data_IF_647732894986
#
_entry.id   IF_647732894986
#
_cell.length_a   1.000
_cell.length_b   1.000
_cell.length_c   1.000
_cell.angle_alpha   90.00
_cell.angle_beta   90.00
_cell.angle_gamma   90.00
#
_symmetry.space_group_name_H-M   'P 1'
#
loop_
_entity.id
_entity.type
_entity.pdbx_description
1 polymer ?
#
# COMPACT_ATOMS: atom_id res chain seq x y z
N UNK A 1 9.68 -7.22 27.94
CA UNK A 1 10.77 -6.91 28.14
C UNK A 1 11.48 -6.15 29.35
N UNK A 2 10.34 -5.20 30.03
CA UNK A 2 10.82 -4.68 31.62
C UNK A 2 11.10 -6.07 32.49
N UNK A 3 9.75 -7.30 32.12
CA UNK A 3 10.02 -8.44 33.04
C UNK A 3 11.08 -9.15 32.89
N UNK A 4 11.91 -9.12 31.95
CA UNK A 4 12.97 -10.31 31.20
C UNK A 4 14.25 -9.08 32.18
N UNK A 5 14.50 -7.75 31.87
CA UNK A 5 15.13 -7.12 32.44
C UNK A 5 14.96 -7.61 33.95
N UNK A 6 14.02 -7.59 34.96
CA UNK A 6 14.07 -7.77 36.02
C UNK A 6 14.25 -9.41 36.41
N UNK A 7 14.01 -10.00 35.81
CA UNK A 7 14.39 -11.26 35.74
C UNK A 7 15.64 -11.66 35.72
N UNK A 8 16.37 -10.95 34.98
CA UNK A 8 18.14 -11.08 34.70
C UNK A 8 18.49 -10.48 35.71
N UNK A 9 18.31 -9.12 36.30
CA UNK A 9 18.91 -8.34 37.34
C UNK A 9 18.70 -9.47 38.77
N UNK A 10 17.95 -10.08 38.94
CA UNK A 10 17.51 -10.92 40.26
C UNK A 10 18.57 -12.17 40.13
N UNK A 11 18.76 -12.78 38.84
CA UNK A 11 19.89 -13.35 38.41
C UNK A 11 21.44 -12.97 38.74
N UNK A 12 21.63 -11.76 38.19
CA UNK A 12 22.91 -11.25 38.33
C UNK A 12 23.09 -11.00 39.69
N UNK A 13 22.32 -10.29 40.61
CA UNK A 13 22.42 -10.36 41.79
C UNK A 13 22.46 -11.97 42.75
N UNK A 14 21.95 -12.38 42.30
CA UNK A 14 22.17 -14.14 42.64
C UNK A 14 24.05 -14.89 42.64
N UNK A 15 23.83 -14.24 41.21
CA UNK A 15 25.25 -15.06 41.25
C UNK A 15 26.76 -14.11 41.16
N UNK A 16 26.53 -13.17 41.69
CA UNK A 16 27.25 -12.35 42.75
C UNK A 16 27.38 -12.50 43.94
N UNK A 17 26.48 -12.88 44.74
CA UNK A 17 26.26 -13.94 45.77
C UNK A 17 27.09 -14.83 46.12
N UNK A 18 26.95 -16.08 45.08
CA UNK A 18 27.64 -17.56 44.61
C UNK A 18 28.61 -16.87 44.44
N UNK A 19 29.40 -15.83 43.77
CA UNK A 19 30.97 -15.60 43.53
C UNK A 19 31.99 -15.60 44.60
N UNK A 20 30.81 -14.60 45.42
CA UNK A 20 31.39 -14.17 46.73
C UNK A 20 31.94 -15.47 47.90
N UNK A 21 31.12 -16.35 47.24
CA UNK A 21 31.06 -17.79 48.29
C UNK A 21 32.32 -18.60 47.59
N UNK A 22 32.65 -18.30 46.13
CA UNK A 22 33.56 -19.37 45.61
C UNK A 22 32.81 -20.52 44.95
N UNK A 23 31.33 -20.15 44.43
CA UNK A 23 30.81 -21.21 44.09
C UNK A 23 30.17 -21.13 42.10
N UNK A 24 30.69 -20.19 42.14
CA UNK A 24 31.16 -19.83 39.98
C UNK A 24 31.98 -18.88 40.03
N UNK A 25 32.81 -19.30 38.88
CA UNK A 25 33.92 -18.30 38.21
C UNK A 25 33.27 -17.05 38.26
N UNK A 26 34.01 -16.56 38.23
CA UNK A 26 33.91 -14.80 37.42
C UNK A 26 33.68 -15.00 35.90
N UNK A 27 33.83 -15.69 35.41
CA UNK A 27 33.27 -16.28 33.60
C UNK A 27 32.00 -16.10 33.40
N UNK A 28 30.88 -17.05 34.71
CA UNK A 28 30.01 -16.98 34.95
C UNK A 28 29.01 -15.68 35.25
N UNK A 29 29.76 -14.88 36.36
CA UNK A 29 29.17 -13.87 36.68
C UNK A 29 29.40 -13.17 35.63
N UNK A 30 30.35 -12.55 34.49
CA UNK A 30 30.69 -11.98 33.16
C UNK A 30 29.30 -12.52 32.25
N UNK A 31 29.19 -13.55 32.07
CA UNK A 31 27.87 -14.14 31.14
C UNK A 31 26.82 -13.53 31.95
N UNK A 32 26.04 -13.72 32.95
CA UNK A 32 25.18 -13.39 33.89
C UNK A 32 24.76 -11.60 33.37
N UNK A 33 25.70 -10.65 33.21
CA UNK A 33 26.60 -9.21 33.30
C UNK A 33 25.97 -9.35 31.75
N UNK A 34 26.48 -9.87 30.58
CA UNK A 34 26.05 -9.77 29.15
C UNK A 34 24.85 -9.67 28.99
N UNK A 35 24.14 -10.96 29.64
CA UNK A 35 22.58 -11.29 29.79
C UNK A 35 21.88 -9.89 29.64
N UNK A 36 22.35 -9.69 31.26
CA UNK A 36 21.56 -8.03 31.59
C UNK A 36 21.77 -7.59 30.52
N UNK A 37 22.94 -6.70 30.87
CA UNK A 37 23.40 -5.78 29.45
C UNK A 37 22.12 -5.58 28.14
N UNK A 38 22.35 -7.06 27.57
CA UNK A 38 21.43 -7.22 26.30
C UNK A 38 20.33 -6.86 26.51
N UNK A 39 19.49 -7.45 27.74
CA UNK A 39 17.94 -7.53 28.17
C UNK A 39 18.00 -6.15 28.60
N UNK A 40 18.80 -4.98 28.93
CA UNK A 40 19.00 -3.76 29.25
C UNK A 40 18.22 -2.98 27.87
N UNK A 41 19.65 -3.14 27.03
CA UNK A 41 19.63 -2.93 25.55
C UNK A 41 18.42 -2.83 24.90
N UNK A 42 17.71 -4.29 24.41
CA UNK A 42 16.45 -4.49 24.06
C UNK A 42 15.09 -3.74 25.12
N UNK A 43 15.31 -3.43 25.97
CA UNK A 43 14.10 -2.60 26.67
C UNK A 43 14.24 -0.95 26.17
N UNK A 44 15.51 -0.54 26.00
CA UNK A 44 15.55 0.65 25.45
C UNK A 44 15.31 0.94 24.63
N UNK A 45 15.57 -0.16 23.49
CA UNK A 45 14.76 0.02 22.00
C UNK A 45 13.28 -0.42 22.24
N UNK A 46 12.87 -1.23 22.77
CA UNK A 46 11.40 -1.34 22.94
C UNK A 46 10.65 0.14 23.29
N UNK A 47 11.12 0.45 24.06
CA UNK A 47 10.86 2.12 24.24
C UNK A 47 10.39 3.19 23.68
N UNK A 48 12.01 2.78 22.79
CA UNK A 48 12.47 3.86 21.86
C UNK A 48 10.81 3.91 20.71
N UNK A 49 10.62 2.51 20.19
CA UNK A 49 9.83 1.67 19.43
C UNK A 49 8.07 2.10 19.85
N UNK A 50 7.92 2.33 20.71
CA UNK A 50 6.53 2.98 21.76
C UNK A 50 6.58 4.61 20.92
N UNK A 51 7.84 5.38 21.21
CA UNK A 51 7.60 6.93 20.98
C UNK A 51 7.49 6.85 19.61
N UNK A 52 8.26 6.30 18.58
CA UNK A 52 8.12 6.19 16.92
C UNK A 52 6.72 5.82 16.63
N UNK A 53 5.98 4.45 17.23
CA UNK A 53 4.83 4.42 16.76
C UNK A 53 3.96 4.99 17.18
N UNK A 54 4.32 6.15 18.25
CA UNK A 54 3.40 7.19 18.95
C UNK A 54 3.17 7.89 17.84
N UNK A 55 4.62 8.46 17.40
CA UNK A 55 4.68 9.82 16.68
C UNK A 55 4.35 9.17 15.15
N UNK A 56 4.34 7.90 14.91
CA UNK A 56 3.71 7.77 13.51
C UNK A 56 2.06 7.65 13.41
N UNK A 57 1.40 7.12 14.48
CA UNK A 57 -0.06 7.22 14.85
C UNK A 57 -0.54 8.79 14.99
N UNK A 58 0.10 9.73 15.06
CA UNK A 58 0.10 11.14 15.77
C UNK A 58 0.04 11.43 14.24
N UNK A 59 0.93 11.24 13.62
CA UNK A 59 1.43 11.96 12.04
C UNK A 59 0.01 11.61 10.98
N UNK A 60 -0.81 10.20 11.15
CA UNK A 60 -1.57 9.52 10.12
C UNK A 60 -3.12 10.31 10.90
N UNK A 61 -2.98 10.27 11.69
CA UNK A 61 -4.70 9.83 12.55
C UNK A 61 -4.92 10.89 13.37
N UNK A 62 -3.75 11.62 14.13
CA UNK A 62 -3.98 12.50 14.75
C UNK A 62 -3.71 12.27 16.20
N UNK A 63 -3.81 13.47 17.66
CA UNK A 63 -3.61 12.90 18.75
C UNK A 63 -4.35 11.67 19.35
N UNK A 64 -3.17 10.89 20.03
CA UNK A 64 -3.91 9.87 21.04
C UNK A 64 -4.30 9.79 22.08
N UNK A 65 -5.96 9.39 22.22
CA UNK A 65 -6.59 8.80 23.26
C UNK A 65 -5.52 8.52 24.13
N UNK A 66 -6.05 8.85 25.25
CA UNK A 66 -5.22 8.04 26.57
C UNK A 66 -5.12 6.54 26.45
N UNK A 67 -4.14 6.05 27.01
CA UNK A 67 -3.96 4.61 27.28
C UNK A 67 -5.06 3.91 27.49
N UNK A 68 -5.75 4.28 28.83
CA UNK A 68 -7.07 3.50 29.10
C UNK A 68 -8.05 3.56 27.77
N UNK A 69 -8.36 4.21 27.51
CA UNK A 69 -9.26 3.82 25.94
C UNK A 69 -8.96 3.07 24.56
N UNK A 70 -7.37 2.92 24.68
CA UNK A 70 -7.16 1.56 23.62
C UNK A 70 -7.28 0.58 23.48
N UNK A 71 -8.29 0.19 23.12
CA UNK A 71 -8.86 -1.39 22.91
C UNK A 71 -8.40 -2.11 21.73
N UNK A 72 -7.50 -3.53 21.99
CA UNK A 72 -7.37 -3.84 20.81
C UNK A 72 -8.67 -5.06 20.60
N UNK A 73 -8.55 -4.80 19.03
CA UNK A 73 -9.25 -5.51 18.42
C UNK A 73 -8.74 -6.83 17.87
N UNK A 74 -9.85 -8.01 18.33
CA UNK A 74 -9.14 -9.17 18.28
C UNK A 74 -10.08 -9.60 16.92
N UNK A 75 -11.13 -9.23 16.35
CA UNK A 75 -11.60 -9.85 15.46
C UNK A 75 -12.00 -8.93 14.40
N UNK A 76 -11.21 -8.61 13.65
CA UNK A 76 -11.24 -8.07 12.27
C UNK A 76 -11.68 -9.32 11.63
N UNK A 77 -13.26 -9.04 11.51
CA UNK A 77 -13.71 -10.33 10.37
C UNK A 77 -13.86 -10.38 8.72
N UNK A 78 -12.18 -10.71 8.95
CA UNK A 78 -11.97 -10.34 7.33
C UNK A 78 -11.94 -11.79 6.79
N UNK A 79 -12.65 -12.22 5.81
CA UNK A 79 -13.28 -13.35 5.18
C UNK A 79 -12.06 -13.62 4.05
N UNK A 80 -11.09 -14.83 4.82
CA UNK A 80 -10.02 -14.96 4.54
C UNK A 80 -10.45 -16.13 2.93
N UNK A 81 -9.98 -16.28 1.98
CA UNK A 81 -10.04 -17.22 1.03
C UNK A 81 -10.42 -18.94 1.35
N UNK A 82 -10.70 -19.85 0.86
CA UNK A 82 -10.46 -20.81 1.27
C UNK A 82 -9.01 -21.74 0.87
N UNK A 83 -8.82 -21.54 -0.87
CA UNK A 83 -7.30 -21.63 -1.21
C UNK A 83 -6.96 -20.60 -2.06
N UNK A 84 -5.12 -20.88 -2.34
CA UNK A 84 -4.78 -20.01 -3.54
C UNK A 84 -5.28 -19.71 -4.19
N UNK A 85 -6.21 -20.45 -5.31
CA UNK A 85 -6.88 -20.75 -6.23
C UNK A 85 -8.13 -19.07 -6.24
N UNK A 86 -8.60 -19.74 -5.22
CA UNK A 86 -9.93 -18.56 -4.88
C UNK A 86 -9.11 -17.25 -4.90
N UNK A 87 -8.34 -17.32 -3.90
CA UNK A 87 -7.76 -15.53 -3.59
C UNK A 87 -7.30 -14.67 -5.12
N UNK A 88 -6.45 -16.16 -5.96
CA UNK A 88 -6.00 -15.45 -7.14
C UNK A 88 -7.27 -14.79 -7.60
N UNK A 89 -8.41 -15.72 -8.01
CA UNK A 89 -9.97 -15.24 -9.33
C UNK A 89 -10.08 -13.99 -7.91
N UNK A 90 -10.15 -14.06 -6.89
CA UNK A 90 -10.43 -12.82 -6.27
C UNK A 90 -9.82 -11.55 -6.46
N UNK A 91 -8.44 -11.62 -6.30
CA UNK A 91 -7.61 -10.44 -6.57
C UNK A 91 -7.92 -10.02 -8.05
N UNK A 92 -7.70 -11.25 -9.20
CA UNK A 92 -7.89 -10.56 -10.38
C UNK A 92 -8.94 -9.84 -10.50
N UNK A 93 -10.46 -10.15 -10.04
CA UNK A 93 -11.61 -9.32 -10.13
C UNK A 93 -11.28 -8.20 -9.04
N UNK A 94 -10.80 -8.13 -7.87
CA UNK A 94 -10.94 -6.77 -6.99
C UNK A 94 -10.43 -5.73 -6.85
N UNK A 95 -8.67 -6.05 -7.70
CA UNK A 95 -7.09 -5.51 -7.14
C UNK A 95 -7.87 -3.87 -7.73
N UNK A 96 -7.41 -3.23 -6.95
CA UNK A 96 -7.86 -1.52 -7.61
C UNK A 96 -6.37 -1.42 -8.69
N UNK A 97 -5.44 -1.79 -8.26
CA UNK A 97 -4.38 -1.78 -9.27
C UNK A 97 -4.59 -2.48 -10.72
N UNK A 98 -5.27 -3.87 -10.79
CA UNK A 98 -5.83 -3.94 -12.15
C UNK A 98 -6.92 -3.08 -12.46
N UNK A 99 -7.50 -3.16 -12.13
CA UNK A 99 -8.74 -2.06 -12.41
C UNK A 99 -8.00 -0.55 -13.31
N UNK A 100 -7.70 -0.19 -12.29
CA UNK A 100 -6.76 0.55 -13.47
C UNK A 100 -5.98 0.74 -14.58
N UNK A 101 -5.24 -0.18 -14.02
CA UNK A 101 -4.05 -0.65 -15.56
C UNK A 101 -5.32 -1.22 -16.82
N UNK A 102 -6.28 -1.52 -16.73
CA UNK A 102 -7.03 -1.98 -16.91
C UNK A 102 -7.84 -0.46 -17.94
N UNK A 103 -8.24 0.20 -17.03
CA UNK A 103 -9.26 1.16 -17.87
C UNK A 103 -8.39 2.44 -18.55
N UNK A 104 -6.75 2.69 -17.95
CA UNK A 104 -6.14 2.92 -19.17
C UNK A 104 -5.43 2.57 -20.06
N UNK A 105 -5.66 0.96 -20.22
CA UNK A 105 -5.48 0.30 -21.41
C UNK A 105 -6.73 1.01 -22.24
N UNK A 106 -7.96 0.72 -22.18
CA UNK A 106 -9.22 1.02 -22.24
C UNK A 106 -9.33 2.61 -22.79
N UNK A 107 -8.69 3.89 -22.03
CA UNK A 107 -8.51 4.30 -22.28
C UNK A 107 -7.34 4.94 -23.52
N UNK A 108 -6.39 4.42 -23.32
CA UNK A 108 -5.30 4.12 -24.67
C UNK A 108 -6.09 3.80 -25.87
N UNK A 109 -7.00 2.96 -25.94
CA UNK A 109 -7.61 2.41 -27.06
C UNK A 109 -8.93 3.78 -27.72
N UNK A 110 -9.37 4.43 -27.12
CA UNK A 110 -9.91 5.68 -27.11
C UNK A 110 -9.36 6.38 -27.50
N UNK A 111 -7.78 6.92 -26.99
CA UNK A 111 -6.79 7.78 -28.02
C UNK A 111 -6.77 7.47 -29.26
N UNK A 112 -6.69 6.26 -29.76
CA UNK A 112 -6.36 5.75 -30.67
C UNK A 112 -7.39 6.25 -31.91
N UNK A 113 -8.58 5.93 -31.18
CA UNK A 113 -9.98 6.29 -31.94
C UNK A 113 -10.23 8.21 -32.21
N UNK A 114 -9.71 8.36 -31.44
CA UNK A 114 -9.62 9.87 -31.21
C UNK A 114 -8.60 10.67 -32.25
N UNK A 115 -7.48 9.71 -32.08
CA UNK A 115 -6.15 10.56 -33.41
C UNK A 115 -6.65 9.82 -34.96
N UNK A 116 -6.98 9.02 -35.00
CA UNK A 116 -7.85 8.55 -36.16
C UNK A 116 -9.07 9.54 -36.57
N UNK A 117 -10.22 10.21 -35.48
CA UNK A 117 -11.11 10.84 -36.05
C UNK A 117 -10.24 12.32 -36.64
N UNK A 118 -9.49 12.64 -35.96
CA UNK A 118 -8.73 13.56 -37.07
C UNK A 118 -8.47 13.55 -38.30
N UNK A 119 -8.12 12.24 -38.87
CA UNK A 119 -8.38 12.15 -40.32
C UNK A 119 -10.07 12.33 -41.17
N UNK A 120 -10.86 12.56 -40.34
CA UNK A 120 -12.02 12.43 -40.82
C UNK A 120 -12.17 13.73 -40.84
N UNK A 121 -13.56 14.22 -42.23
CA UNK A 121 -13.83 15.39 -42.32
C UNK A 121 -14.94 16.27 -41.04
N UNK A 122 -14.76 16.89 -40.88
CA UNK A 122 -15.66 17.55 -39.77
C UNK A 122 -16.81 18.55 -40.45
N UNK A 123 -17.76 18.19 -39.83
CA UNK A 123 -19.22 19.42 -40.12
C UNK A 123 -19.69 19.80 -38.59
N UNK A 124 -19.87 21.09 -38.96
CA UNK A 124 -20.11 21.72 -38.18
C UNK A 124 -21.29 23.36 -38.45
N UNK A 125 -22.21 23.26 -37.86
CA UNK A 125 -23.65 24.03 -37.77
C UNK A 125 -23.54 24.78 -37.07
N UNK A 126 -23.43 26.59 -37.12
CA UNK A 126 -23.18 27.61 -35.91
C UNK A 126 -24.75 28.25 -36.56
N UNK A 127 -25.66 28.46 -35.39
CA UNK A 127 -26.56 29.69 -35.77
C UNK A 127 -26.11 31.20 -34.76
N UNK A 128 -25.49 32.12 -35.09
CA UNK A 128 -25.19 33.28 -34.54
C UNK A 128 -25.91 34.80 -34.26
N UNK A 129 -26.59 34.52 -33.32
CA UNK A 129 -27.39 36.01 -33.67
C UNK A 129 -26.67 37.08 -32.92
N UNK A 130 -26.38 38.16 -33.21
CA UNK A 130 -25.56 39.29 -32.58
C UNK A 130 -26.71 40.64 -32.73
N UNK A 131 -26.57 41.16 -31.68
CA UNK A 131 -27.28 42.44 -31.87
C UNK A 131 -26.04 43.06 -31.04
N UNK A 132 -25.98 44.58 -31.31
CA UNK A 132 -24.99 45.52 -31.34
C UNK A 132 -25.56 47.38 -30.65
N UNK A 133 -25.75 47.73 -30.08
CA UNK A 133 -26.32 48.95 -29.94
C UNK A 133 -25.22 50.18 -29.87
N UNK A 134 -25.19 51.34 -29.94
CA UNK A 134 -25.13 52.58 -30.16
C UNK A 134 -23.46 52.43 -31.29
N UNK A 135 -23.70 51.95 -32.78
CA UNK A 135 -22.74 51.63 -33.28
C UNK A 135 -22.23 52.77 -34.02
N UNK A 136 -22.83 53.88 -34.26
CA UNK A 136 -22.56 54.96 -34.68
C UNK A 136 -24.07 56.12 -34.62
N UNK A 137 -23.49 57.40 -35.07
CA UNK A 137 -24.77 58.39 -35.19
C UNK A 137 -25.30 57.85 -36.30
N UNK A 138 -25.57 57.41 -37.10
CA UNK A 138 -26.16 56.76 -37.92
C UNK A 138 -27.00 55.41 -38.01
N UNK A 139 -26.48 54.65 -37.11
CA UNK A 139 -27.15 53.83 -36.83
C UNK A 139 -27.03 53.05 -35.40
N UNK A 140 -28.12 52.86 -34.86
CA UNK A 140 -28.21 52.91 -33.61
C UNK A 140 -28.41 51.41 -32.74
N UNK A 141 -29.07 50.86 -33.86
CA UNK A 141 -28.92 49.12 -33.41
C UNK A 141 -28.75 48.32 -34.37
N UNK A 142 -28.25 47.38 -34.23
CA UNK A 142 -27.94 46.04 -35.30
C UNK A 142 -28.31 45.02 -35.10
N UNK A 143 -29.06 44.15 -35.71
CA UNK A 143 -29.45 42.94 -35.59
C UNK A 143 -28.81 42.07 -36.78
N UNK A 144 -28.00 41.12 -36.36
CA UNK A 144 -27.38 40.14 -37.21
C UNK A 144 -27.59 38.90 -37.13
N UNK A 145 -28.49 38.00 -37.94
CA UNK A 145 -28.46 36.81 -37.58
C UNK A 145 -27.37 35.96 -38.58
N UNK A 146 -26.99 34.62 -38.19
CA UNK A 146 -25.98 34.15 -39.09
C UNK A 146 -26.11 32.75 -38.62
N UNK A 147 -26.88 32.46 -40.22
CA UNK A 147 -26.58 30.56 -40.33
C UNK A 147 -25.35 30.20 -40.82
N UNK A 148 -24.11 29.67 -40.51
CA UNK A 148 -23.28 28.79 -41.13
C UNK A 148 -23.02 27.26 -41.20
N UNK A 149 -23.10 26.93 -42.09
CA UNK A 149 -22.37 25.56 -42.10
C UNK A 149 -21.10 25.20 -42.62
N UNK A 150 -20.16 24.43 -41.85
CA UNK A 150 -18.94 24.71 -42.26
C UNK A 150 -18.01 23.33 -42.21
N UNK A 151 -17.77 22.48 -43.38
CA UNK A 151 -17.48 21.59 -43.62
C UNK A 151 -15.71 21.09 -43.53
N UNK A 152 -14.88 20.83 -42.81
CA UNK A 152 -13.50 20.77 -42.68
C UNK A 152 -12.89 19.76 -43.12
N UNK A 153 -12.20 19.65 -44.08
CA UNK A 153 -11.29 18.33 -44.11
C UNK A 153 -9.33 18.22 -44.40
N UNK A 154 -9.05 17.95 -43.11
CA UNK A 154 -7.69 18.42 -43.06
C UNK A 154 -6.95 17.40 -44.20
N UNK A 155 -6.28 17.72 -45.33
CA UNK A 155 -5.51 17.34 -46.11
C UNK A 155 -4.52 18.03 -45.69
N UNK A 156 -3.78 16.97 -44.99
CA UNK A 156 -2.12 17.32 -44.79
C UNK A 156 -1.22 16.26 -45.27
N UNK A 157 -0.29 17.09 -46.01
CA UNK A 157 0.85 16.73 -47.09
C UNK A 157 1.71 16.24 -46.20
N UNK A 158 2.10 17.06 -44.89
CA UNK A 158 3.09 16.88 -43.82
C UNK A 158 2.78 15.43 -43.01
N UNK A 159 2.33 14.70 -43.20
CA UNK A 159 2.15 13.17 -42.18
C UNK A 159 1.95 13.64 -41.02
N UNK A 160 1.72 14.93 -40.60
CA UNK A 160 1.16 14.95 -39.10
C UNK A 160 0.36 13.76 -38.29
N UNK A 161 -0.94 14.05 -38.95
CA UNK A 161 -1.94 13.32 -38.38
C UNK A 161 -1.62 11.81 -38.38
N UNK A 162 -1.12 11.46 -39.58
CA UNK A 162 -0.72 9.56 -39.77
C UNK A 162 0.14 9.61 -38.09
N UNK A 163 1.09 10.45 -38.17
CA UNK A 163 2.43 10.04 -36.76
C UNK A 163 1.65 9.94 -35.89
N UNK A 164 0.76 11.16 -35.70
CA UNK A 164 -0.35 10.95 -33.71
C UNK A 164 -1.09 9.65 -34.26
N UNK A 165 -1.40 8.86 -35.05
CA UNK A 165 -2.25 8.10 -35.00
C UNK A 165 -1.26 6.86 -34.89
N UNK A 166 -0.17 7.11 -35.14
CA UNK A 166 1.49 5.80 -34.89
C UNK A 166 1.72 6.29 -33.60
N UNK A 167 1.75 7.47 -33.08
CA UNK A 167 2.09 7.53 -31.60
C UNK A 167 1.46 6.94 -30.69
N UNK A 168 0.14 6.95 -31.06
CA UNK A 168 -0.86 6.62 -29.67
C UNK A 168 -1.27 5.12 -30.16
N UNK A 169 -1.00 4.17 -31.25
CA UNK A 169 -0.89 2.93 -31.13
C UNK A 169 0.35 2.38 -30.73
N UNK A 170 1.19 2.95 -30.14
CA UNK A 170 2.73 2.64 -29.86
C UNK A 170 1.97 2.51 -28.40
N UNK A 171 1.97 3.80 -27.96
CA UNK A 171 1.34 4.05 -26.85
C UNK A 171 0.05 3.09 -25.62
N UNK A 172 -0.82 3.11 -26.97
CA UNK A 172 -1.79 1.25 -26.23
C UNK A 172 -0.68 0.53 -26.23
N UNK A 173 0.04 -0.18 -27.45
CA UNK A 173 1.25 -0.99 -27.27
C UNK A 173 1.61 -1.39 -25.61
N UNK A 174 2.56 -0.31 -25.31
CA UNK A 174 2.91 0.40 -24.09
C UNK A 174 2.19 -0.04 -22.42
N UNK A 175 0.70 0.41 -22.87
CA UNK A 175 -0.64 0.17 -21.86
C UNK A 175 -0.66 -1.43 -21.55
N UNK A 176 -0.84 -2.23 -22.98
CA UNK A 176 -0.64 -3.44 -23.08
C UNK A 176 -0.20 -4.11 -22.02
N UNK A 177 0.76 -4.13 -22.34
CA UNK A 177 2.28 -4.39 -21.68
C UNK A 177 2.09 -4.38 -20.27
N UNK A 178 1.73 -2.89 -19.54
CA UNK A 178 1.67 -2.67 -18.15
C UNK A 178 0.86 -3.46 -17.52
N UNK A 179 -0.38 -3.41 -18.27
CA UNK A 179 -1.49 -4.69 -17.65
C UNK A 179 -1.07 -5.80 -18.17
N UNK A 180 -0.65 -6.10 -18.68
CA UNK A 180 0.37 -7.71 -18.69
C UNK A 180 0.96 -8.04 -17.76
N UNK A 181 2.25 -7.10 -17.15
CA UNK A 181 2.74 -6.51 -16.18
C UNK A 181 2.21 -6.66 -14.49
N UNK A 182 1.36 -5.77 -14.70
CA UNK A 182 0.16 -5.81 -13.29
C UNK A 182 -0.24 -7.11 -12.80
N UNK A 183 -0.95 -7.76 -14.05
CA UNK A 183 -1.11 -9.20 -13.46
C UNK A 183 -0.13 -9.92 -12.71
N UNK A 184 0.74 -9.99 -13.88
CA UNK A 184 1.75 -10.78 -13.41
C UNK A 184 2.12 -10.45 -11.34
N UNK A 185 2.17 -9.04 -11.27
CA UNK A 185 2.82 -8.65 -10.02
C UNK A 185 1.45 -8.91 -9.04
N UNK A 186 0.83 -8.89 -9.61
CA UNK A 186 -0.68 -9.07 -8.33
C UNK A 186 -0.76 -10.66 -8.03
N UNK A 187 -0.73 -11.37 -9.29
CA UNK A 187 -0.24 -13.25 -8.97
C UNK A 187 0.25 -13.42 -8.08
N UNK A 188 1.90 -12.80 -8.24
CA UNK A 188 2.60 -12.89 -7.25
C UNK A 188 2.91 -12.46 -6.23
N UNK A 189 1.72 -11.12 -6.08
CA UNK A 189 1.84 -10.55 -4.36
C UNK A 189 0.92 -11.27 -3.88
N UNK A 190 -0.08 -12.05 -4.18
CA UNK A 190 -1.36 -12.76 -3.57
C UNK A 190 -0.54 -14.01 -3.63
N UNK A 191 0.36 -14.37 -4.20
CA UNK A 191 1.43 -16.40 -3.99
C UNK A 191 1.78 -16.04 -2.87
N UNK A 192 2.66 -14.54 -2.93
CA UNK A 192 3.47 -14.33 -1.60
C UNK A 192 2.95 -14.43 -0.39
N UNK A 193 1.92 -13.53 -0.17
CA UNK A 193 1.02 -13.20 0.75
C UNK A 193 0.11 -14.48 1.40
N UNK A 194 0.19 -15.53 0.26
CA UNK A 194 -0.69 -16.61 0.86
C UNK A 194 0.49 -17.29 1.38
N UNK A 195 1.80 -17.69 1.00
CA UNK A 195 2.69 -18.46 1.42
C UNK A 195 3.13 -17.73 2.80
N UNK A 196 3.33 -16.51 3.29
CA UNK A 196 3.26 -15.54 4.45
C UNK A 196 2.08 -16.00 5.50
N UNK A 197 1.26 -16.52 4.66
CA UNK A 197 0.06 -16.73 5.74
C UNK A 197 -0.38 -18.49 6.14
N UNK A 198 0.34 -19.01 5.28
CA UNK A 198 0.62 -20.58 6.10
C UNK A 198 1.77 -20.20 6.92
N UNK A 199 3.17 -19.82 6.42
CA UNK A 199 3.91 -19.30 7.68
C UNK A 199 3.58 -19.28 8.37
N UNK A 200 2.80 -18.22 8.72
CA UNK A 200 2.31 -17.31 9.83
C UNK A 200 1.48 -18.18 10.57
N UNK A 201 0.60 -18.99 10.08
CA UNK A 201 -0.18 -19.99 10.80
C UNK A 201 0.56 -21.36 11.41
N UNK A 202 1.74 -21.78 10.95
CA UNK A 202 2.76 -22.72 11.00
C UNK A 202 3.38 -22.37 12.73
N UNK A 203 4.19 -20.86 12.36
CA UNK A 203 4.81 -20.37 13.25
C UNK A 203 3.72 -20.29 14.69
N UNK A 204 2.70 -20.03 14.42
CA UNK A 204 1.75 -19.54 15.49
C UNK A 204 1.33 -20.59 16.48
N UNK A 205 1.10 -22.09 15.82
CA UNK A 205 0.89 -23.36 16.21
C UNK A 205 2.29 -23.68 16.58
N UNK A 206 2.92 -23.38 15.97
CA UNK A 206 4.40 -23.81 17.34
C UNK A 206 4.98 -23.40 18.36
N UNK A 207 4.75 -21.73 18.23
CA UNK A 207 4.96 -20.90 19.39
C UNK A 207 3.83 -21.20 20.53
N UNK A 208 2.64 -21.59 19.98
CA UNK A 208 1.61 -21.72 21.01
C UNK A 208 2.23 -23.50 21.71
N UNK A 209 2.63 -24.54 21.19
CA UNK A 209 3.33 -25.53 21.50
C UNK A 209 4.62 -25.44 22.65
N UNK A 210 5.70 -24.61 22.44
CA UNK A 210 6.38 -23.79 23.00
C UNK A 210 5.61 -23.20 24.62
N UNK A 211 4.82 -22.27 23.96
CA UNK A 211 4.30 -21.40 25.36
C UNK A 211 4.01 -22.89 26.64
N UNK A 212 3.31 -23.37 26.08
CA UNK A 212 2.94 -24.92 26.66
C UNK A 212 3.67 -26.02 27.26
N UNK A 213 4.87 -25.95 26.35
CA UNK A 213 6.07 -26.63 27.24
C UNK A 213 6.17 -25.89 28.03
N UNK A 214 6.63 -24.44 28.09
CA UNK A 214 7.20 -23.94 29.21
C UNK A 214 6.73 -23.47 30.19
N UNK A 215 5.55 -23.19 29.99
CA UNK A 215 4.23 -23.84 31.60
C UNK A 215 4.44 -24.87 31.73
N UNK A 216 4.78 -25.87 31.41
CA UNK A 216 4.71 -27.15 32.10
C UNK A 216 5.91 -27.15 32.97
N UNK A 217 7.16 -26.93 32.28
CA UNK A 217 8.59 -27.32 32.96
C UNK A 217 8.29 -25.78 33.89
N UNK A 218 8.06 -24.73 33.93
CA UNK A 218 8.41 -23.81 35.01
C UNK A 218 7.02 -24.38 36.13
N UNK A 219 6.09 -25.22 36.08
CA UNK A 219 5.52 -25.64 36.69
C UNK A 219 6.18 -27.04 37.86
N UNK A 220 6.87 -27.91 37.14
CA UNK A 220 7.71 -28.72 37.49
C UNK A 220 8.90 -28.23 38.04
N UNK A 221 9.37 -27.09 38.07
CA UNK A 221 10.39 -26.66 38.38
C UNK A 221 10.09 -26.05 40.35
N UNK A 222 8.93 -25.63 39.84
CA UNK A 222 8.47 -24.70 41.04
C UNK A 222 7.59 -26.10 42.36
N UNK A 223 7.66 -27.11 41.72
CA UNK A 223 7.59 -28.23 43.11
C UNK A 223 8.81 -29.47 43.48
N UNK A 224 9.98 -28.93 42.76
CA UNK A 224 11.11 -29.56 43.32
C UNK A 224 11.77 -28.59 44.14
#
# INVERSE_FOLDING_TARGET
NEENVNLLQRQFELDNARLSRGQITASDLAQSQSSLAGAQARYIEAQNNIVTSKLNYENVIGAIAAKENLKKIYNAQVSIPKNLNEAKKISLQKSPELIIAEIEYGQSELDVKIARSDLSPTAKISLERTYTDDLSATYDEREKDVLQATVSWPFQFGGKNKSNVSKNLQAKGMKRLLLENAQKNNTQSVTSSWSTLQSSRSFLQAVQSQVKASEVATEGISFE
#
